data_IF_385734999364
#
_entry.id   IF_385734999364
#
_cell.length_a   1.000
_cell.length_b   1.000
_cell.length_c   1.000
_cell.angle_alpha   90.00
_cell.angle_beta   90.00
_cell.angle_gamma   90.00
#
_symmetry.space_group_name_H-M   'P 1'
#
loop_
_entity.id
_entity.type
_entity.pdbx_description
1 polymer ?
#
# COMPACT_ATOMS: atom_id res chain seq x y z
N UNK A 1 -0.50 28.21 -10.85
CA UNK A 1 0.64 27.67 -10.07
C UNK A 1 0.26 26.37 -9.07
N UNK A 2 -0.63 26.82 -7.67
CA UNK A 2 -0.57 25.47 -6.86
C UNK A 2 -1.00 24.32 -8.43
N UNK A 3 -1.38 24.54 -9.34
CA UNK A 3 -2.27 23.26 -9.83
C UNK A 3 -0.93 21.99 -9.91
N UNK A 4 0.23 22.68 -10.28
CA UNK A 4 1.29 21.98 -10.68
C UNK A 4 1.80 21.51 -9.25
N UNK A 5 1.93 21.73 -7.78
CA UNK A 5 2.12 21.38 -6.65
C UNK A 5 1.02 20.50 -6.66
N UNK A 6 -0.10 20.67 -6.75
CA UNK A 6 -1.61 19.90 -6.47
C UNK A 6 -1.03 18.64 -7.03
N UNK A 7 -0.06 18.61 -8.51
CA UNK A 7 -0.42 16.97 -9.15
C UNK A 7 0.21 15.93 -8.19
N UNK A 8 1.56 16.78 -8.52
CA UNK A 8 2.67 15.94 -7.59
C UNK A 8 1.70 15.33 -6.14
N UNK A 9 1.33 16.75 -5.32
CA UNK A 9 0.81 16.30 -4.21
C UNK A 9 -0.47 15.02 -4.15
N UNK A 10 -1.34 14.95 -5.28
CA UNK A 10 -2.27 14.36 -5.14
C UNK A 10 -1.38 12.87 -5.24
N UNK A 11 -0.25 12.49 -6.19
CA UNK A 11 0.14 11.46 -5.90
C UNK A 11 0.57 10.77 -4.65
N UNK A 12 1.54 11.59 -4.77
CA UNK A 12 2.35 11.18 -2.95
C UNK A 12 0.99 10.92 -1.73
N UNK A 13 0.06 11.91 -1.82
CA UNK A 13 -1.53 11.55 -1.07
C UNK A 13 -1.51 10.19 -1.32
N UNK A 14 -2.18 9.38 -2.52
CA UNK A 14 -2.35 8.11 -3.18
C UNK A 14 -1.52 7.15 -2.36
N UNK A 15 -0.26 7.67 -2.62
CA UNK A 15 0.61 6.86 -2.04
C UNK A 15 1.35 6.06 -0.82
N UNK A 16 1.05 7.58 0.18
CA UNK A 16 0.73 7.73 1.08
C UNK A 16 -0.35 7.28 2.01
N UNK A 17 -1.22 7.33 1.43
CA UNK A 17 -2.45 6.39 2.35
C UNK A 17 -2.54 5.39 1.97
N UNK A 18 -2.31 4.65 0.29
CA UNK A 18 -1.90 3.52 0.55
C UNK A 18 -1.21 2.53 1.77
N UNK A 19 0.32 3.28 1.77
CA UNK A 19 0.91 2.76 2.73
C UNK A 19 0.41 2.71 3.99
N UNK A 20 -0.20 3.69 4.37
CA UNK A 20 -1.05 3.66 5.49
C UNK A 20 -1.84 2.34 6.15
N UNK A 21 -2.47 2.39 5.03
CA UNK A 21 -3.67 0.93 4.99
C UNK A 21 -3.20 -0.36 5.23
N UNK A 22 -2.12 -0.42 4.05
CA UNK A 22 -1.00 -1.36 4.57
C UNK A 22 -0.69 -1.15 5.80
N UNK A 23 -0.19 -0.70 6.42
CA UNK A 23 0.67 -0.82 7.61
C UNK A 23 -0.29 -1.00 8.60
N UNK A 24 -1.22 -0.41 8.64
CA UNK A 24 -2.72 -0.56 9.70
C UNK A 24 -3.60 -1.95 9.39
N UNK A 25 -3.04 -2.39 8.23
CA UNK A 25 -3.43 -3.99 8.13
C UNK A 25 -2.32 -5.01 8.53
N UNK A 26 -1.52 -4.64 9.08
CA UNK A 26 -0.30 -5.34 9.96
C UNK A 26 1.08 -5.64 8.52
N UNK A 27 1.43 -4.68 7.55
CA UNK A 27 2.13 -5.08 6.88
C UNK A 27 3.17 -3.78 7.67
N UNK A 28 4.42 -4.68 7.66
CA UNK A 28 5.71 -3.79 8.29
C UNK A 28 6.05 -3.00 7.16
N UNK A 29 6.85 -1.81 7.92
CA UNK A 29 6.95 -0.51 6.71
C UNK A 29 7.71 -1.21 5.03
N UNK A 30 8.95 -1.70 4.80
CA UNK A 30 9.45 -2.27 3.95
C UNK A 30 8.57 -2.98 2.84
N UNK A 31 7.86 -4.01 3.33
CA UNK A 31 6.78 -4.80 2.85
C UNK A 31 5.40 -3.37 2.07
N UNK A 32 5.17 -3.03 3.24
CA UNK A 32 3.98 -1.82 2.74
C UNK A 32 4.39 -0.90 1.50
N UNK A 33 6.10 -0.64 1.88
CA UNK A 33 6.28 0.50 0.86
C UNK A 33 6.26 -0.30 -0.44
N UNK A 34 6.69 -1.60 -0.76
CA UNK A 34 6.63 -2.41 -2.27
C UNK A 34 5.21 -2.38 -2.74
N UNK A 35 4.24 -2.88 -1.66
CA UNK A 35 3.22 -3.18 -2.09
C UNK A 35 2.42 -1.69 -2.47
N UNK A 36 2.20 -0.54 -1.74
CA UNK A 36 2.13 0.76 -2.27
C UNK A 36 2.71 1.29 -3.57
N UNK A 37 3.75 0.73 -3.42
CA UNK A 37 4.15 1.06 -5.20
C UNK A 37 4.44 0.38 -5.95
N UNK A 38 3.43 -0.80 -6.16
CA UNK A 38 2.92 -1.41 -6.90
C UNK A 38 1.36 -1.25 -7.61
N UNK A 39 1.41 -1.70 -8.57
CA UNK A 39 -0.22 -2.06 -9.14
C UNK A 39 -0.88 -2.92 -8.56
N UNK A 40 -0.31 -3.39 -6.87
CA UNK A 40 -1.71 -4.32 -6.73
C UNK A 40 -2.69 -3.79 -6.06
N UNK A 41 -3.44 -4.58 -6.27
CA UNK A 41 -4.68 -4.39 -5.28
C UNK A 41 -5.07 -4.08 -4.04
N UNK A 42 -5.26 -2.69 -3.39
CA UNK A 42 -5.14 -2.59 -2.47
C UNK A 42 -6.27 -3.52 -1.11
N UNK A 43 -7.13 -3.37 -1.73
CA UNK A 43 -8.60 -4.45 -1.22
C UNK A 43 -7.71 -5.40 -0.79
N UNK A 44 -7.39 -6.54 -1.80
CA UNK A 44 -7.05 -7.59 -1.85
C UNK A 44 -5.50 -7.66 -0.98
N UNK A 45 -4.76 -6.92 -0.88
CA UNK A 45 -3.73 -7.41 -0.17
C UNK A 45 -3.99 -6.85 1.73
N UNK A 46 -5.04 -6.06 1.99
CA UNK A 46 -5.69 -6.46 3.33
C UNK A 46 -6.86 -7.55 3.59
N UNK A 47 -7.54 -7.91 2.46
CA UNK A 47 -8.30 -9.60 2.77
C UNK A 47 -7.08 -9.79 2.84
N UNK A 48 -5.94 -10.39 2.34
CA UNK A 48 -4.89 -11.40 2.82
C UNK A 48 -4.47 -11.12 4.00
N UNK A 49 -4.68 -10.25 4.95
CA UNK A 49 -4.34 -10.37 6.41
C UNK A 49 -5.30 -10.92 7.29
N UNK A 50 -5.96 -10.18 6.75
CA UNK A 50 -7.76 -10.25 7.62
C UNK A 50 -7.75 -11.58 7.31
N UNK A 51 -7.56 -12.54 6.47
CA UNK A 51 -7.52 -14.36 6.45
C UNK A 51 -6.50 -14.97 7.27
N UNK A 52 -5.93 -14.61 7.77
CA UNK A 52 -4.71 -15.05 8.69
C UNK A 52 -3.31 -14.93 8.01
N UNK A 53 -3.39 -14.48 6.70
CA UNK A 53 -2.13 -14.72 5.73
C UNK A 53 -0.94 -14.00 6.19
N UNK A 54 0.36 -14.57 6.44
CA UNK A 54 1.37 -14.10 7.52
C UNK A 54 1.68 -12.50 6.26
N UNK A 55 2.12 -11.66 6.55
CA UNK A 55 2.34 -10.30 5.95
C UNK A 55 3.76 -10.48 4.52
N UNK A 56 4.67 -11.40 5.03
CA UNK A 56 5.92 -11.61 4.32
C UNK A 56 5.14 -12.86 3.20
N UNK A 57 4.43 -13.78 3.64
CA UNK A 57 3.72 -14.74 2.58
C UNK A 57 2.65 -14.05 1.43
N UNK A 58 2.03 -13.24 2.11
CA UNK A 58 1.05 -11.94 1.45
C UNK A 58 1.45 -11.59 0.41
N UNK A 59 2.60 -10.80 0.67
CA UNK A 59 3.80 -10.14 -0.59
C UNK A 59 4.68 -10.73 -1.14
N UNK A 60 4.40 -11.89 -0.97
CA UNK A 60 5.24 -13.03 -1.63
C UNK A 60 4.00 -13.37 -3.11
N UNK A 61 2.28 -13.34 -2.23
CA UNK A 61 1.64 -13.45 -2.89
C UNK A 61 1.09 -12.62 -4.04
N UNK A 62 1.24 -11.69 -3.51
CA UNK A 62 0.51 -10.06 -4.34
C UNK A 62 2.14 -9.92 -5.54
N UNK A 63 3.25 -9.77 -4.97
CA UNK A 63 4.41 -9.33 -5.71
C UNK A 63 5.13 -10.50 -6.67
#
# INVERSE_FOLDING_TARGET
MSELIDTQSERGKVESWRLHVLMEAGYPLPLAERIAGSEVDLHHAVELLANGCEPGTAAEILL
#
